data_IF_315915884186
#
_entry.id   IF_315915884186
#
_cell.length_a   1.000
_cell.length_b   1.000
_cell.length_c   1.000
_cell.angle_alpha   90.00
_cell.angle_beta   90.00
_cell.angle_gamma   90.00
#
_symmetry.space_group_name_H-M   'P 1'
#
loop_
_entity.id
_entity.type
_entity.pdbx_description
1 polymer ?
#
# COMPACT_ATOMS: atom_id res chain seq x y z
N UNK A 1 11.28 -15.47 -35.35
CA UNK A 1 11.20 -15.74 -33.72
C UNK A 1 11.27 -17.20 -33.77
N UNK A 2 12.15 -18.13 -33.02
CA UNK A 2 12.33 -19.04 -32.55
C UNK A 2 11.92 -19.11 -31.22
N UNK A 3 10.78 -19.58 -30.77
CA UNK A 3 10.17 -19.79 -29.31
C UNK A 3 10.88 -20.81 -29.11
N UNK A 4 11.66 -21.56 -28.28
CA UNK A 4 12.13 -23.02 -28.14
C UNK A 4 11.72 -23.38 -26.14
N UNK A 5 10.34 -24.45 -26.49
CA UNK A 5 9.52 -25.24 -24.87
C UNK A 5 10.49 -25.10 -23.99
N UNK A 6 10.19 -25.05 -22.86
CA UNK A 6 11.31 -25.48 -21.73
C UNK A 6 10.51 -26.03 -20.51
N UNK A 7 11.27 -26.59 -19.70
CA UNK A 7 10.35 -26.91 -18.82
C UNK A 7 9.78 -25.84 -17.95
N UNK A 8 8.37 -26.56 -16.97
CA UNK A 8 7.77 -25.33 -15.87
C UNK A 8 8.75 -25.44 -14.77
N UNK A 9 9.13 -23.90 -14.49
CA UNK A 9 9.92 -23.72 -13.32
C UNK A 9 8.66 -24.17 -12.18
N UNK A 10 9.49 -24.34 -10.91
CA UNK A 10 8.63 -24.43 -9.56
C UNK A 10 8.71 -22.54 -8.81
N UNK A 11 9.78 -22.07 -9.25
CA UNK A 11 9.59 -20.25 -9.06
C UNK A 11 10.16 -19.36 -9.87
N UNK A 12 9.47 -18.66 -10.20
CA UNK A 12 10.04 -17.06 -11.16
C UNK A 12 10.18 -16.08 -10.00
N UNK A 13 11.30 -14.97 -10.84
CA UNK A 13 11.31 -14.07 -10.17
C UNK A 13 10.72 -12.89 -11.45
N UNK A 14 9.67 -11.42 -11.02
CA UNK A 14 9.51 -10.81 -11.89
C UNK A 14 9.67 -9.36 -10.87
N UNK A 15 10.28 -8.44 -11.69
CA UNK A 15 10.42 -7.03 -11.71
C UNK A 15 9.20 -6.21 -11.65
N UNK A 16 8.47 -5.16 -10.52
CA UNK A 16 7.53 -4.64 -11.10
C UNK A 16 7.56 -3.51 -10.29
N UNK A 17 6.96 -2.29 -11.00
CA UNK A 17 6.44 -1.00 -10.06
C UNK A 17 5.83 -1.42 -8.70
N UNK A 18 6.23 -0.56 -7.73
CA UNK A 18 5.71 -0.71 -6.52
C UNK A 18 4.07 -0.64 -5.86
N UNK A 19 3.70 0.88 -7.17
CA UNK A 19 2.43 0.80 -7.24
C UNK A 19 1.36 -0.15 -7.86
N UNK A 20 2.23 -1.26 -8.59
CA UNK A 20 1.53 -2.32 -9.34
C UNK A 20 1.50 -3.30 -8.63
N UNK A 21 1.63 -3.38 -6.77
CA UNK A 21 2.06 -4.74 -6.26
C UNK A 21 0.47 -5.03 -5.89
N UNK A 22 -0.44 -4.30 -5.66
CA UNK A 22 -1.76 -4.46 -5.01
C UNK A 22 -2.46 -4.59 -5.94
N UNK A 23 -2.77 -4.46 -7.20
CA UNK A 23 -3.41 -5.02 -8.31
C UNK A 23 -3.49 -6.67 -8.65
N UNK A 24 -1.29 -6.58 -8.49
CA UNK A 24 -1.28 -8.58 -8.59
C UNK A 24 -1.79 -8.94 -7.63
N UNK A 25 -1.68 -8.58 -6.64
CA UNK A 25 -2.26 -9.62 -5.60
C UNK A 25 -3.85 -9.28 -5.51
N UNK A 26 -4.40 -8.65 -5.78
CA UNK A 26 -6.10 -8.13 -5.97
C UNK A 26 -6.05 -9.43 -6.78
N UNK A 27 -5.71 -8.96 -8.04
CA UNK A 27 -5.48 -10.44 -9.55
C UNK A 27 -5.05 -11.64 -9.19
N UNK A 28 -4.31 -12.03 -8.12
CA UNK A 28 -3.92 -13.20 -7.80
C UNK A 28 -2.83 -13.58 -9.30
N UNK A 29 -2.55 -12.90 -10.36
CA UNK A 29 -1.74 -13.28 -11.62
C UNK A 29 -0.89 -11.93 -12.30
N UNK A 30 0.01 -12.58 -12.63
CA UNK A 30 0.40 -11.30 -13.86
C UNK A 30 0.15 -11.16 -15.50
N UNK A 31 -0.57 -10.38 -15.42
CA UNK A 31 -1.03 -10.41 -16.80
C UNK A 31 0.11 -9.97 -17.78
N UNK A 32 -0.27 -10.33 -19.23
CA UNK A 32 0.40 -9.90 -20.07
C UNK A 32 0.34 -8.30 -20.72
N UNK A 33 1.27 -7.49 -21.20
CA UNK A 33 1.08 -6.34 -21.67
C UNK A 33 2.22 -6.30 -23.27
N UNK A 34 0.69 -6.06 -24.10
CA UNK A 34 1.57 -6.00 -25.66
C UNK A 34 1.77 -7.19 -26.12
N UNK A 35 2.36 -8.76 -25.00
CA UNK A 35 3.28 -9.33 -25.66
C UNK A 35 2.20 -10.72 -25.31
N UNK A 36 2.16 -12.00 -26.57
CA UNK A 36 1.72 -12.93 -26.19
C UNK A 36 2.21 -13.68 -24.86
N UNK A 37 3.35 -13.40 -24.15
CA UNK A 37 3.93 -14.40 -23.03
C UNK A 37 4.18 -12.89 -22.03
N UNK A 38 4.23 -13.67 -20.84
CA UNK A 38 4.44 -13.02 -19.55
C UNK A 38 5.98 -13.18 -19.33
N UNK A 39 7.09 -12.19 -19.09
CA UNK A 39 8.62 -12.80 -18.76
C UNK A 39 9.05 -12.53 -17.09
N UNK A 40 9.74 -13.08 -17.16
CA UNK A 40 10.42 -13.62 -15.67
C UNK A 40 12.04 -14.42 -15.76
N UNK A 41 12.27 -14.16 -14.47
CA UNK A 41 13.80 -14.66 -14.47
C UNK A 41 13.47 -15.92 -13.90
N UNK A 42 14.66 -17.19 -13.84
CA UNK A 42 14.52 -18.23 -12.96
C UNK A 42 15.08 -17.89 -11.92
N UNK A 43 15.96 -17.25 -11.79
CA UNK A 43 16.75 -16.99 -10.44
C UNK A 43 17.30 -15.47 -10.13
N UNK A 44 17.61 -15.26 -8.95
CA UNK A 44 18.02 -14.16 -8.55
C UNK A 44 19.33 -13.62 -9.29
N UNK A 45 20.55 -14.09 -9.36
CA UNK A 45 21.92 -13.73 -10.22
C UNK A 45 21.30 -13.25 -11.36
N UNK A 46 20.00 -14.12 -12.40
CA UNK A 46 19.68 -13.82 -13.69
C UNK A 46 18.97 -12.14 -13.47
N UNK A 47 18.04 -12.52 -12.59
CA UNK A 47 17.40 -11.11 -12.14
C UNK A 47 17.92 -9.82 -12.09
N UNK A 48 19.37 -9.72 -11.31
CA UNK A 48 20.32 -8.85 -11.35
C UNK A 48 20.85 -8.53 -12.76
N UNK A 49 20.83 -9.23 -13.64
CA UNK A 49 21.82 -9.14 -14.58
C UNK A 49 20.91 -8.75 -15.73
N UNK A 50 19.15 -9.20 -15.60
CA UNK A 50 18.45 -8.47 -16.72
C UNK A 50 18.28 -6.85 -15.81
N UNK A 51 18.18 -6.70 -14.83
CA UNK A 51 18.60 -5.61 -14.32
C UNK A 51 19.04 -4.27 -14.94
N UNK A 52 20.46 -4.95 -14.82
CA UNK A 52 21.59 -4.32 -15.23
C UNK A 52 21.72 -4.33 -16.71
N UNK A 53 20.45 -4.79 -17.64
CA UNK A 53 20.54 -5.12 -19.26
C UNK A 53 19.17 -4.11 -19.06
N UNK A 54 18.42 -3.70 -18.11
CA UNK A 54 17.30 -2.97 -18.51
C UNK A 54 17.37 -1.74 -17.88
N UNK A 55 16.54 -1.75 -16.78
CA UNK A 55 15.58 -0.71 -15.24
C UNK A 55 17.41 0.04 -15.01
N UNK A 56 18.38 -0.51 -15.10
CA UNK A 56 19.40 0.06 -14.46
C UNK A 56 20.34 0.74 -15.79
N UNK A 57 19.68 0.47 -16.82
CA UNK A 57 20.59 1.49 -18.19
C UNK A 57 19.95 3.00 -18.30
N UNK A 58 20.06 3.98 -17.35
CA UNK A 58 19.67 5.40 -16.93
C UNK A 58 20.37 6.13 -18.41
N UNK A 59 19.68 6.78 -19.01
CA UNK A 59 20.08 7.37 -20.44
C UNK A 59 20.00 7.20 -22.08
N UNK A 60 20.55 5.53 -21.29
CA UNK A 60 21.06 4.97 -22.98
C UNK A 60 19.58 4.86 -23.77
N UNK A 61 19.74 4.53 -24.84
CA UNK A 61 18.52 4.11 -25.75
C UNK A 61 17.88 3.34 -25.84
N UNK A 62 16.86 3.45 -26.17
CA UNK A 62 15.83 2.05 -26.42
C UNK A 62 14.76 1.98 -27.05
N UNK A 63 14.61 0.86 -27.83
CA UNK A 63 12.80 1.41 -28.76
C UNK A 63 11.84 0.47 -28.32
N UNK A 64 10.87 1.77 -27.86
CA UNK A 64 9.78 1.26 -27.37
C UNK A 64 8.88 0.73 -28.45
N UNK A 65 7.61 -0.18 -27.93
CA UNK A 65 6.98 -0.29 -28.40
C UNK A 65 6.34 0.32 -29.94
N UNK A 66 6.19 0.28 -31.00
CA UNK A 66 6.05 1.22 -32.29
C UNK A 66 7.26 1.66 -32.76
N UNK A 67 8.46 1.34 -31.87
CA UNK A 67 9.53 1.72 -32.86
C UNK A 67 9.98 3.36 -32.57
N UNK A 68 9.24 3.79 -31.37
CA UNK A 68 9.84 5.35 -31.11
C UNK A 68 10.89 4.86 -30.20
N UNK A 69 12.10 5.93 -30.23
CA UNK A 69 13.16 5.72 -30.08
C UNK A 69 13.11 6.36 -28.48
N UNK A 70 13.27 5.86 -26.98
CA UNK A 70 13.14 6.05 -25.99
C UNK A 70 14.61 6.14 -25.78
N UNK A 71 14.75 6.85 -23.76
CA UNK A 71 15.91 6.74 -23.16
C UNK A 71 15.56 6.25 -22.10
N UNK A 72 16.24 5.37 -21.32
CA UNK A 72 16.14 4.71 -19.99
C UNK A 72 16.02 5.71 -19.18
N UNK A 73 14.68 6.01 -18.15
CA UNK A 73 14.39 7.04 -17.07
C UNK A 73 15.80 6.75 -15.99
N UNK A 74 15.55 7.72 -15.15
CA UNK A 74 16.77 7.50 -13.83
C UNK A 74 15.66 6.12 -12.98
N UNK A 75 16.45 5.16 -12.83
CA UNK A 75 15.80 4.17 -11.95
C UNK A 75 16.67 4.67 -10.25
N UNK A 76 15.19 4.16 -9.98
CA UNK A 76 15.36 4.66 -8.70
C UNK A 76 14.73 3.10 -7.99
N UNK A 77 15.60 2.66 -7.22
CA UNK A 77 15.13 0.94 -6.52
C UNK A 77 13.91 1.19 -5.77
N UNK A 78 13.86 2.36 -4.90
CA UNK A 78 12.54 2.25 -4.23
C UNK A 78 11.31 2.18 -4.89
N UNK A 79 11.03 2.56 -6.35
CA UNK A 79 10.35 2.47 -7.06
C UNK A 79 9.45 0.95 -7.57
N UNK A 80 10.47 0.03 -7.28
CA UNK A 80 9.99 -1.25 -7.65
C UNK A 80 10.25 -2.71 -6.52
N UNK A 81 9.58 -3.46 -6.82
CA UNK A 81 9.20 -4.52 -6.38
C UNK A 81 9.80 -5.77 -6.93
N UNK A 82 10.73 -6.51 -6.38
CA UNK A 82 10.87 -7.84 -6.89
C UNK A 82 10.32 -9.20 -6.41
N UNK A 83 9.27 -9.79 -6.73
CA UNK A 83 7.99 -10.45 -6.32
C UNK A 83 8.94 -12.13 -7.09
N UNK A 84 8.75 -13.26 -6.08
CA UNK A 84 9.14 -14.56 -5.89
C UNK A 84 7.68 -14.96 -6.08
N UNK A 85 7.56 -15.94 -7.41
CA UNK A 85 6.18 -16.51 -7.33
C UNK A 85 6.16 -17.70 -7.35
N UNK A 86 5.45 -18.56 -6.84
CA UNK A 86 5.23 -19.86 -7.28
C UNK A 86 4.46 -20.36 -8.63
N UNK A 87 4.70 -20.52 -9.50
CA UNK A 87 3.43 -20.62 -10.60
C UNK A 87 2.53 -21.37 -10.48
N UNK A 88 1.13 -21.45 -10.60
CA UNK A 88 0.46 -22.68 -10.31
C UNK A 88 -0.48 -22.65 -12.05
N UNK A 89 0.14 -22.82 -12.83
CA UNK A 89 -0.77 -22.92 -14.20
C UNK A 89 0.40 -24.33 -14.63
N UNK A 90 -0.37 -24.90 -15.81
CA UNK A 90 -0.52 -26.21 -16.72
C UNK A 90 1.00 -25.67 -17.03
N UNK A 91 2.04 -27.13 -17.04
CA UNK A 91 3.57 -27.14 -17.27
C UNK A 91 3.52 -26.77 -18.76
N UNK A 92 2.96 -26.37 -19.60
CA UNK A 92 3.26 -27.07 -20.89
C UNK A 92 3.59 -25.26 -21.57
N UNK A 93 3.24 -24.27 -21.21
CA UNK A 93 3.21 -22.94 -22.11
C UNK A 93 4.22 -22.05 -21.42
N UNK A 94 5.51 -22.81 -20.94
CA UNK A 94 6.80 -22.12 -20.91
C UNK A 94 7.99 -22.40 -22.12
N UNK A 95 8.49 -21.28 -22.33
CA UNK A 95 9.23 -20.85 -23.39
C UNK A 95 10.19 -20.02 -23.38
N UNK A 96 11.39 -20.32 -23.87
CA UNK A 96 12.46 -19.50 -23.82
C UNK A 96 12.53 -18.66 -25.40
N UNK A 97 12.80 -17.34 -25.34
CA UNK A 97 13.04 -16.79 -26.78
C UNK A 97 14.05 -16.89 -26.97
N UNK A 98 14.37 -17.02 -27.99
CA UNK A 98 15.83 -17.24 -28.98
C UNK A 98 15.60 -16.16 -29.75
N UNK A 99 16.29 -14.80 -29.46
CA UNK A 99 16.18 -13.36 -30.20
C UNK A 99 17.43 -13.83 -31.33
N UNK A 100 16.60 -13.95 -32.27
CA UNK A 100 17.37 -13.61 -33.84
C UNK A 100 17.47 -12.12 -34.37
N UNK A 101 19.08 -11.86 -34.14
CA UNK A 101 19.43 -11.17 -35.06
C UNK A 101 19.53 -10.92 -36.83
N UNK A 102 19.45 -9.86 -37.40
CA UNK A 102 19.44 -9.86 -38.96
C UNK A 102 20.60 -10.81 -39.32
N UNK A 103 20.78 -11.57 -39.80
CA UNK A 103 21.83 -11.49 -41.31
C UNK A 103 22.55 -10.91 -41.13
N UNK A 104 24.41 -11.27 -41.12
CA UNK A 104 25.61 -10.30 -40.85
C UNK A 104 25.69 -9.44 -39.74
N UNK A 105 24.90 -9.72 -38.56
CA UNK A 105 25.20 -8.65 -37.77
C UNK A 105 26.61 -9.27 -37.41
N UNK A 106 26.74 -7.96 -36.17
CA UNK A 106 28.83 -8.47 -35.72
C UNK A 106 28.31 -9.44 -34.47
N UNK A 107 29.04 -10.57 -34.40
CA UNK A 107 29.54 -11.33 -33.48
C UNK A 107 29.20 -10.92 -32.16
N UNK A 108 29.28 -9.79 -31.64
CA UNK A 108 29.29 -9.55 -30.73
C UNK A 108 27.77 -8.91 -30.05
N UNK A 109 26.99 -8.77 -31.15
CA UNK A 109 25.75 -8.43 -31.15
C UNK A 109 24.77 -9.69 -30.98
N UNK A 110 25.66 -10.37 -31.99
CA UNK A 110 24.84 -12.07 -31.74
C UNK A 110 25.07 -12.25 -30.36
N UNK A 111 25.94 -12.40 -29.61
CA UNK A 111 26.61 -13.13 -28.20
C UNK A 111 25.90 -12.38 -27.72
N UNK A 112 25.27 -10.99 -27.28
CA UNK A 112 25.04 -10.26 -26.24
C UNK A 112 23.52 -10.47 -26.40
N UNK A 113 22.79 -10.59 -27.70
CA UNK A 113 21.59 -11.00 -27.89
C UNK A 113 20.99 -12.07 -27.40
N UNK A 114 22.02 -13.33 -27.10
CA UNK A 114 21.77 -14.60 -26.94
C UNK A 114 21.78 -14.47 -24.86
N UNK A 115 22.84 -13.78 -24.92
CA UNK A 115 22.99 -13.73 -23.37
C UNK A 115 21.65 -13.57 -22.80
N UNK A 116 21.61 -11.84 -23.60
CA UNK A 116 19.82 -11.28 -22.69
C UNK A 116 18.97 -12.33 -22.76
N UNK A 117 18.55 -12.88 -24.45
CA UNK A 117 17.41 -14.05 -24.04
C UNK A 117 17.56 -14.84 -23.26
N UNK A 118 19.41 -15.63 -23.02
CA UNK A 118 19.36 -16.51 -21.44
C UNK A 118 18.89 -16.19 -20.02
N UNK A 119 18.67 -14.89 -19.81
CA UNK A 119 18.11 -14.19 -18.83
C UNK A 119 16.85 -14.70 -18.38
N UNK A 120 15.81 -14.89 -18.91
CA UNK A 120 14.13 -14.62 -19.31
C UNK A 120 13.79 -15.97 -19.77
N UNK A 121 12.79 -16.27 -19.09
CA UNK A 121 11.78 -17.37 -19.60
C UNK A 121 10.35 -16.86 -19.63
N UNK A 122 9.64 -17.28 -20.37
CA UNK A 122 8.01 -16.70 -21.31
C UNK A 122 7.23 -17.82 -20.64
N UNK A 123 6.18 -17.17 -19.88
CA UNK A 123 4.96 -18.00 -20.28
C UNK A 123 3.71 -16.92 -20.83
N UNK A 124 2.95 -18.23 -21.51
CA UNK A 124 2.41 -18.12 -22.89
C UNK A 124 0.95 -18.11 -22.02
N UNK A 125 0.24 -16.45 -22.54
CA UNK A 125 -0.95 -16.19 -21.51
C UNK A 125 -0.54 -15.36 -19.98
N UNK A 126 -1.65 -14.99 -19.43
CA UNK A 126 -1.39 -14.36 -18.11
C UNK A 126 -0.97 -15.61 -17.04
N UNK A 127 -0.10 -15.42 -15.89
CA UNK A 127 0.32 -16.24 -14.98
C UNK A 127 -0.18 -16.13 -13.71
N UNK A 128 -1.12 -17.27 -13.53
CA UNK A 128 -1.55 -17.26 -11.98
C UNK A 128 -0.45 -17.99 -11.06
N UNK A 129 0.06 -17.51 -9.56
CA UNK A 129 0.53 -17.93 -8.71
C UNK A 129 -0.11 -18.48 -7.49
N UNK A 130 0.39 -19.59 -6.27
CA UNK A 130 -0.07 -20.06 -5.84
C UNK A 130 0.16 -19.41 -4.30
N UNK A 131 1.86 -18.99 -4.80
CA UNK A 131 2.71 -18.09 -3.69
C UNK A 131 3.12 -17.00 -3.99
N UNK A 132 2.85 -15.53 -3.29
CA UNK A 132 4.05 -14.56 -3.45
C UNK A 132 4.96 -14.03 -2.55
N UNK A 133 6.12 -13.84 -2.68
CA UNK A 133 7.24 -12.79 -1.89
C UNK A 133 7.50 -11.91 -2.25
N UNK A 134 7.74 -10.81 -1.60
CA UNK A 134 8.31 -9.07 -2.36
C UNK A 134 9.39 -9.65 -1.62
N UNK A 135 10.35 -9.55 -2.46
CA UNK A 135 11.89 -9.27 -2.31
C UNK A 135 12.23 -7.39 -2.42
N UNK A 136 12.71 -6.83 -1.29
CA UNK A 136 12.91 -5.50 -1.62
C UNK A 136 14.29 -4.95 -2.17
N UNK A 137 13.95 -4.54 -3.62
CA UNK A 137 15.42 -4.29 -4.32
C UNK A 137 16.55 -3.35 -3.77
N UNK A 138 16.31 -2.35 -3.01
CA UNK A 138 17.35 -1.74 -2.20
C UNK A 138 18.31 -2.93 -1.71
N UNK A 139 18.23 -3.44 -0.91
CA UNK A 139 18.59 -4.55 0.17
C UNK A 139 19.30 -6.04 -1.34
N UNK A 140 18.34 -6.13 -1.91
CA UNK A 140 18.74 -6.76 -3.05
C UNK A 140 19.95 -6.60 -3.76
N UNK A 141 20.05 -5.53 -4.19
CA UNK A 141 20.71 -4.95 -5.17
C UNK A 141 22.16 -4.57 -3.72
N UNK A 142 22.27 -4.31 -2.80
CA UNK A 142 23.20 -4.21 -1.56
C UNK A 142 23.76 -5.71 -1.61
N UNK A 143 22.76 -7.11 -2.16
CA UNK A 143 23.64 -8.52 -1.53
C UNK A 143 22.68 -8.87 -0.38
N UNK A 144 21.61 -8.19 -0.02
CA UNK A 144 20.80 -8.78 1.22
C UNK A 144 19.63 -9.08 0.33
N UNK A 145 19.19 -9.96 1.39
CA UNK A 145 17.57 -10.52 0.74
C UNK A 145 16.76 -10.46 2.22
N UNK A 146 15.97 -9.61 1.81
CA UNK A 146 14.93 -9.25 2.41
C UNK A 146 13.49 -9.76 1.89
N UNK A 147 13.18 -10.32 2.41
CA UNK A 147 11.62 -10.74 1.78
C UNK A 147 10.73 -10.82 2.83
N UNK A 148 9.22 -10.73 2.34
CA UNK A 148 7.93 -11.11 2.81
C UNK A 148 7.28 -11.44 2.50
N UNK A 149 6.33 -12.78 2.98
CA UNK A 149 5.43 -13.49 2.19
C UNK A 149 4.77 -12.24 2.09
N UNK A 150 3.90 -12.55 0.88
CA UNK A 150 2.52 -11.54 0.37
C UNK A 150 1.14 -12.88 0.50
N UNK A 151 -0.06 -11.75 0.82
CA UNK A 151 -1.57 -12.88 0.50
C UNK A 151 -1.90 -12.49 -0.40
N UNK A 152 -2.98 -12.85 -1.65
CA UNK A 152 -3.09 -12.88 -2.45
C UNK A 152 -4.94 -12.78 -2.00
N UNK A 153 -5.89 -12.22 -2.74
CA UNK A 153 -7.54 -11.90 -2.22
C UNK A 153 -7.87 -13.15 -1.74
N UNK A 154 -7.39 -14.50 -2.43
CA UNK A 154 -8.12 -15.59 -2.43
C UNK A 154 -7.31 -16.38 -1.21
N UNK A 155 -6.24 -16.14 -0.91
CA UNK A 155 -5.22 -16.37 0.19
C UNK A 155 -5.70 -15.84 1.70
N UNK A 156 -5.75 -14.50 1.74
CA UNK A 156 -6.61 -13.42 2.31
C UNK A 156 -8.20 -14.11 2.86
N UNK A 157 -8.77 -13.90 1.87
CA UNK A 157 -10.52 -14.70 2.08
C UNK A 157 -10.29 -15.77 2.60
N UNK A 158 -9.43 -17.07 2.45
CA UNK A 158 -9.17 -18.16 2.77
C UNK A 158 -8.95 -17.95 4.64
N UNK A 159 -8.21 -17.41 4.83
CA UNK A 159 -7.12 -17.41 6.13
C UNK A 159 -8.77 -16.37 7.31
N UNK A 160 -8.95 -15.49 6.17
CA UNK A 160 -10.25 -14.36 7.21
C UNK A 160 -11.61 -15.28 7.71
N UNK A 161 -11.79 -16.19 6.29
CA UNK A 161 -12.93 -17.05 6.60
C UNK A 161 -12.53 -17.82 7.50
N UNK A 162 -11.40 -18.97 7.82
CA UNK A 162 -10.93 -19.30 8.80
C UNK A 162 -11.18 -18.86 10.17
N UNK A 163 -10.49 -18.12 10.30
CA UNK A 163 -10.64 -17.19 11.60
C UNK A 163 -11.77 -16.81 12.02
N UNK A 164 -12.53 -15.93 11.32
CA UNK A 164 -14.12 -15.59 11.86
C UNK A 164 -15.24 -17.09 11.96
N UNK A 165 -14.84 -17.96 11.04
CA UNK A 165 -15.33 -19.44 11.29
C UNK A 165 -15.08 -19.74 13.24
N UNK A 166 -13.79 -19.40 13.82
CA UNK A 166 -12.91 -20.22 14.81
C UNK A 166 -13.39 -19.04 15.74
N UNK A 167 -13.69 -17.72 15.52
CA UNK A 167 -14.83 -17.21 16.64
C UNK A 167 -15.74 -16.96 16.58
N UNK A 168 -16.73 -17.28 15.65
CA UNK A 168 -18.11 -17.97 15.35
C UNK A 168 -18.07 -18.93 16.39
N UNK A 169 -17.67 -20.21 16.13
CA UNK A 169 -17.67 -21.22 17.00
C UNK A 169 -17.28 -20.73 18.50
N UNK A 170 -16.54 -20.48 18.76
CA UNK A 170 -15.82 -20.00 20.22
C UNK A 170 -17.22 -18.76 20.79
N UNK A 171 -18.15 -18.51 20.18
CA UNK A 171 -19.06 -17.46 20.63
C UNK A 171 -20.26 -18.12 20.75
N UNK A 172 -20.48 -18.95 20.04
CA UNK A 172 -21.35 -20.10 20.07
C UNK A 172 -21.35 -20.94 21.50
N UNK A 173 -20.50 -21.67 21.38
CA UNK A 173 -20.11 -22.31 22.81
C UNK A 173 -20.06 -21.65 24.05
N UNK A 174 -20.07 -19.78 24.38
CA UNK A 174 -20.40 -19.31 24.79
C UNK A 174 -21.82 -19.19 25.58
N UNK A 175 -22.98 -18.84 24.31
CA UNK A 175 -24.09 -19.22 24.53
C UNK A 175 -24.83 -20.00 25.02
N UNK A 176 -23.90 -21.07 24.45
CA UNK A 176 -24.86 -22.17 25.60
C UNK A 176 -24.73 -22.90 26.75
N UNK A 177 -23.50 -21.23 27.71
CA UNK A 177 -23.20 -21.63 28.84
C UNK A 177 -24.65 -20.36 29.56
N UNK A 178 -25.05 -19.78 28.92
CA UNK A 178 -25.70 -18.57 29.16
C UNK A 178 -27.18 -18.83 29.54
N UNK A 179 -27.95 -18.61 30.99
CA UNK A 179 -29.12 -18.60 30.99
C UNK A 179 -30.02 -18.16 30.07
N UNK A 180 -31.76 -17.95 30.49
CA UNK A 180 -32.46 -17.61 29.52
C UNK A 180 -32.31 -15.99 29.40
N UNK A 181 -32.79 -15.73 30.67
CA UNK A 181 -32.62 -14.36 31.06
C UNK A 181 -31.24 -13.83 30.38
N UNK A 182 -29.83 -14.38 30.56
CA UNK A 182 -28.90 -13.95 30.04
C UNK A 182 -28.95 -13.76 28.62
N UNK A 183 -29.43 -14.79 27.60
CA UNK A 183 -29.91 -14.40 26.22
C UNK A 183 -30.49 -13.14 25.88
N UNK A 184 -31.81 -12.80 26.81
CA UNK A 184 -32.67 -12.44 26.30
C UNK A 184 -31.89 -10.44 26.23
N UNK A 185 -31.31 -11.06 27.28
CA UNK A 185 -30.20 -9.54 27.57
C UNK A 185 -29.27 -9.46 26.05
N UNK A 186 -28.83 -10.58 26.16
CA UNK A 186 -27.68 -10.26 24.65
C UNK A 186 -28.55 -10.18 23.29
N UNK A 187 -29.77 -10.20 23.51
CA UNK A 187 -30.13 -10.99 21.98
C UNK A 187 -30.04 -9.53 21.08
N UNK A 188 -29.63 -8.24 21.49
CA UNK A 188 -29.35 -7.58 19.96
C UNK A 188 -27.68 -8.17 19.78
N UNK A 189 -26.71 -8.10 20.55
CA UNK A 189 -25.22 -8.48 20.47
C UNK A 189 -25.48 -9.79 19.70
N UNK A 190 -26.16 -11.20 19.89
CA UNK A 190 -26.13 -12.32 19.34
C UNK A 190 -26.67 -12.01 18.02
N UNK A 191 -27.50 -11.03 17.47
CA UNK A 191 -27.98 -10.37 16.11
C UNK A 191 -26.87 -9.93 15.22
N UNK A 192 -26.55 -8.51 16.09
CA UNK A 192 -25.24 -8.31 15.63
C UNK A 192 -24.51 -9.03 15.34
N UNK A 193 -23.83 -10.09 16.02
CA UNK A 193 -22.26 -10.91 15.18
C UNK A 193 -22.57 -12.00 14.54
N UNK A 194 -24.25 -12.47 14.22
CA UNK A 194 -24.76 -13.24 13.13
C UNK A 194 -24.61 -12.78 12.13
N UNK A 195 -25.27 -11.04 12.17
CA UNK A 195 -25.54 -10.57 10.70
C UNK A 195 -24.27 -10.20 10.32
N UNK A 196 -23.56 -9.55 11.27
CA UNK A 196 -21.88 -9.55 10.41
C UNK A 196 -21.15 -10.64 10.14
N UNK A 197 -21.45 -11.74 10.43
CA UNK A 197 -20.82 -13.13 9.58
C UNK A 197 -21.54 -13.70 8.87
N UNK A 198 -22.80 -13.38 8.82
CA UNK A 198 -23.73 -14.30 6.98
C UNK A 198 -23.20 -12.56 5.92
N UNK A 199 -23.29 -11.34 6.31
CA UNK A 199 -22.96 -10.31 5.93
C UNK A 199 -21.21 -10.50 5.06
N UNK A 200 -20.45 -10.51 5.96
CA UNK A 200 -18.99 -11.20 5.55
C UNK A 200 -18.78 -12.24 4.36
N UNK A 201 -19.85 -13.37 4.68
CA UNK A 201 -19.84 -14.25 3.49
C UNK A 201 -20.40 -13.97 2.50
N UNK A 202 -21.55 -13.12 2.32
CA UNK A 202 -21.96 -12.57 1.13
C UNK A 202 -21.71 -11.57 0.11
N UNK A 203 -20.52 -10.90 1.25
CA UNK A 203 -19.64 -9.73 0.51
C UNK A 203 -18.44 -10.38 0.05
N UNK A 204 -18.04 -11.52 -0.24
CA UNK A 204 -17.13 -12.21 -0.32
C UNK A 204 -16.15 -11.75 -1.70
N UNK A 205 -17.08 -11.39 -2.57
CA UNK A 205 -16.27 -11.21 -3.96
C UNK A 205 -16.20 -9.40 -3.98
N UNK A 206 -16.27 -8.98 -3.62
CA UNK A 206 -16.34 -7.56 -3.04
C UNK A 206 -15.41 -6.59 -2.57
N UNK A 207 -15.41 -7.46 -1.39
CA UNK A 207 -14.08 -7.22 -0.15
C UNK A 207 -12.84 -7.18 -0.62
N UNK A 208 -12.01 -5.46 -0.49
CA UNK A 208 -10.92 -5.42 -0.76
C UNK A 208 -10.03 -6.16 0.11
N UNK A 209 -8.91 -6.87 -0.83
CA UNK A 209 -7.95 -7.38 0.06
C UNK A 209 -7.14 -6.97 1.21
N UNK A 210 -7.13 -5.46 1.08
CA UNK A 210 -6.63 -4.49 2.26
C UNK A 210 -7.48 -4.57 3.54
N UNK A 211 -8.55 -4.58 3.47
CA UNK A 211 -9.56 -4.66 4.48
C UNK A 211 -9.93 -5.81 4.56
N UNK A 212 -9.76 -7.59 4.23
CA UNK A 212 -9.26 -8.61 4.41
C UNK A 212 -8.36 -8.46 5.42
N UNK A 213 -7.30 -8.20 4.79
CA UNK A 213 -5.68 -8.00 5.79
C UNK A 213 -6.03 -7.25 6.85
N UNK A 214 -6.07 -6.12 6.97
CA UNK A 214 -6.72 -5.66 8.25
C UNK A 214 -7.60 -6.59 9.51
N UNK A 215 -8.72 -6.79 8.46
CA UNK A 215 -9.40 -7.64 9.73
C UNK A 215 -8.76 -8.79 10.00
N UNK A 216 -7.57 -9.56 9.14
CA UNK A 216 -6.95 -10.71 10.17
C UNK A 216 -5.85 -10.28 10.81
N UNK A 217 -5.66 -9.20 10.87
CA UNK A 217 -4.42 -8.47 12.17
C UNK A 217 -5.42 -8.08 13.25
N UNK A 218 -6.77 -8.12 13.51
CA UNK A 218 -7.40 -7.63 14.37
C UNK A 218 -7.72 -8.99 15.31
N UNK A 219 -7.46 -9.51 16.87
CA UNK A 219 -7.31 -10.46 17.39
C UNK A 219 -8.84 -11.30 17.07
N UNK A 220 -10.23 -10.36 16.81
CA UNK A 220 -11.70 -10.68 16.78
C UNK A 220 -12.43 -9.84 16.05
N UNK A 221 -12.13 -10.29 14.83
CA UNK A 221 -12.66 -9.59 13.63
C UNK A 221 -13.96 -9.47 13.91
N UNK A 222 -14.83 -10.67 13.54
CA UNK A 222 -16.13 -10.80 14.08
C UNK A 222 -16.54 -9.84 15.23
N UNK A 223 -15.99 -10.07 16.36
CA UNK A 223 -16.44 -9.05 17.65
C UNK A 223 -16.29 -7.35 17.25
N UNK A 224 -15.23 -7.12 16.69
CA UNK A 224 -15.01 -5.87 16.36
C UNK A 224 -16.29 -5.28 15.21
N UNK A 225 -16.54 -5.92 14.55
CA UNK A 225 -17.58 -5.89 13.49
C UNK A 225 -18.69 -5.37 14.12
N UNK A 226 -18.85 -6.03 14.95
CA UNK A 226 -20.34 -6.35 15.53
C UNK A 226 -20.62 -5.08 16.13
N UNK A 227 -19.99 -4.71 16.95
CA UNK A 227 -19.38 -3.83 18.00
C UNK A 227 -19.89 -2.09 17.27
N UNK A 228 -19.34 -2.32 15.76
CA UNK A 228 -19.28 -1.55 15.06
C UNK A 228 -20.91 -1.45 14.25
N UNK A 229 -20.97 -2.09 14.19
CA UNK A 229 -22.70 -2.46 13.67
C UNK A 229 -23.77 -1.66 14.68
N UNK A 230 -23.44 -2.30 15.68
CA UNK A 230 -24.67 -1.78 17.18
C UNK A 230 -24.66 -0.32 17.14
N UNK A 231 -23.36 0.15 17.26
CA UNK A 231 -22.80 1.93 16.69
C UNK A 231 -23.79 2.08 15.73
N UNK A 232 -24.24 2.00 14.81
CA UNK A 232 -25.12 2.66 13.43
C UNK A 232 -26.09 1.96 13.30
N UNK A 233 -27.01 1.77 13.81
CA UNK A 233 -28.25 0.77 13.83
C UNK A 233 -29.66 1.36 13.11
N UNK A 234 -29.70 2.33 11.93
CA UNK A 234 -30.41 3.16 11.29
C UNK A 234 -30.61 2.72 9.70
N UNK A 235 -29.69 1.91 8.56
CA UNK A 235 -29.87 1.78 7.52
C UNK A 235 -29.41 0.47 7.20
N UNK A 236 -29.90 0.69 5.33
CA UNK A 236 -30.09 -0.56 4.95
C UNK A 236 -28.50 -1.87 5.16
N UNK A 237 -29.05 -3.21 5.38
CA UNK A 237 -28.12 -4.14 5.94
C UNK A 237 -26.69 -3.98 5.12
N UNK A 238 -26.80 -4.03 3.99
CA UNK A 238 -25.76 -4.22 3.19
C UNK A 238 -24.59 -3.21 2.87
N UNK A 239 -25.38 -1.77 2.60
CA UNK A 239 -24.81 -0.61 2.27
C UNK A 239 -24.35 -0.18 3.50
N UNK A 240 -24.55 -0.84 5.16
CA UNK A 240 -24.32 -0.49 6.13
C UNK A 240 -22.79 -1.22 6.20
N UNK A 241 -22.73 -2.25 5.94
CA UNK A 241 -21.96 -3.40 6.27
C UNK A 241 -20.54 -3.10 5.35
N UNK A 242 -20.73 -2.40 4.36
CA UNK A 242 -19.41 -2.10 3.62
C UNK A 242 -19.25 -0.71 3.68
N UNK A 243 -20.13 0.13 4.02
CA UNK A 243 -19.87 1.68 4.69
C UNK A 243 -18.99 1.48 5.98
N UNK A 244 -19.28 0.27 6.93
CA UNK A 244 -18.58 0.30 8.09
C UNK A 244 -17.31 -0.19 7.76
N UNK A 245 -17.09 -0.87 7.53
CA UNK A 245 -15.40 -1.81 6.87
C UNK A 245 -14.71 -0.94 6.40
N UNK A 246 -15.48 0.28 5.29
CA UNK A 246 -14.51 0.80 4.59
C UNK A 246 -14.13 2.06 6.21
N UNK A 247 -15.29 2.68 6.52
CA UNK A 247 -14.80 3.19 7.84
C UNK A 247 -13.73 2.66 8.57
N UNK A 248 -13.70 1.51 9.31
CA UNK A 248 -13.09 1.16 10.26
C UNK A 248 -11.75 1.10 9.28
N UNK A 249 -11.49 0.28 8.37
CA UNK A 249 -9.94 0.63 7.89
C UNK A 249 -9.50 1.72 7.84
N UNK A 250 -10.48 2.72 6.61
CA UNK A 250 -9.89 3.91 6.77
C UNK A 250 -9.48 4.85 8.29
N UNK A 251 -10.26 4.90 9.20
CA UNK A 251 -9.59 4.95 10.62
C UNK A 251 -8.61 4.14 11.28
N UNK A 252 -8.53 3.29 11.09
CA UNK A 252 -6.78 2.00 11.07
C UNK A 252 -5.75 2.57 10.35
N UNK A 253 -6.17 3.03 9.29
CA UNK A 253 -5.20 3.65 8.37
C UNK A 253 -5.04 5.45 8.76
N UNK A 254 -5.76 5.83 8.84
CA UNK A 254 -4.88 7.42 9.81
C UNK A 254 -4.87 7.29 10.90
N UNK A 255 -4.98 6.59 12.01
CA UNK A 255 -4.15 6.37 13.10
C UNK A 255 -3.41 5.74 12.45
N UNK A 256 -2.63 4.51 11.91
CA UNK A 256 -1.29 4.15 11.63
C UNK A 256 -0.64 5.63 10.96
N UNK A 257 -0.98 6.10 9.99
CA UNK A 257 -0.41 7.19 9.51
C UNK A 257 -0.07 8.70 10.40
N UNK A 258 -1.26 8.76 11.74
CA UNK A 258 -0.88 9.46 12.89
C UNK A 258 0.49 8.82 13.64
N UNK A 259 0.43 7.98 14.00
CA UNK A 259 1.09 7.18 14.94
C UNK A 259 2.73 7.13 14.39
N UNK A 260 2.80 7.13 12.84
CA UNK A 260 4.65 7.31 12.42
C UNK A 260 4.89 8.71 11.96
N UNK A 261 3.82 9.76 12.44
CA UNK A 261 4.00 11.13 11.94
C UNK A 261 3.81 11.69 13.60
N UNK A 262 3.68 11.48 14.35
CA UNK A 262 3.67 12.29 15.74
C UNK A 262 4.80 12.12 16.66
N UNK A 263 5.55 11.70 15.72
CA UNK A 263 7.45 12.06 15.38
C UNK A 263 7.59 13.52 15.48
N UNK A 264 6.50 14.23 14.92
CA UNK A 264 6.86 15.70 14.26
C UNK A 264 5.76 16.71 15.33
N UNK A 265 6.77 16.67 16.33
CA UNK A 265 5.93 18.22 16.87
C UNK A 265 5.56 19.64 16.61
N UNK A 266 6.43 20.36 15.54
CA UNK A 266 6.37 21.05 15.12
C UNK A 266 6.31 20.70 13.46
N UNK A 267 5.29 22.31 13.12
CA UNK A 267 5.63 22.11 11.19
C UNK A 267 6.66 21.92 11.16
N UNK A 268 7.59 22.87 11.61
CA UNK A 268 8.85 23.31 10.62
C UNK A 268 9.57 21.65 10.75
N UNK A 269 9.44 21.10 11.64
CA UNK A 269 10.05 19.34 11.79
C UNK A 269 9.02 18.34 10.89
N UNK A 270 7.62 18.53 10.61
CA UNK A 270 7.20 18.18 9.47
C UNK A 270 7.78 18.59 8.24
N UNK A 271 7.89 19.67 8.08
CA UNK A 271 8.35 20.61 6.39
C UNK A 271 9.80 19.95 6.26
N UNK A 272 10.35 20.03 7.40
CA UNK A 272 11.89 19.64 6.83
C UNK A 272 12.61 18.21 6.90
N UNK A 273 10.84 17.01 7.52
CA UNK A 273 11.40 15.70 6.83
C UNK A 273 10.62 15.37 5.61
N UNK A 274 9.62 16.52 4.79
CA UNK A 274 9.24 16.19 3.56
C UNK A 274 9.19 17.13 2.72
N UNK A 275 9.99 17.34 2.46
CA UNK A 275 10.66 18.98 1.84
C UNK A 275 10.17 18.79 0.45
N UNK A 276 9.79 18.08 -0.55
CA UNK A 276 9.90 17.63 -1.82
C UNK A 276 7.95 17.41 -1.95
N UNK A 277 7.42 17.27 -0.50
CA UNK A 277 5.79 16.83 -0.90
C UNK A 277 4.93 18.38 -0.85
N UNK A 278 3.72 18.29 -1.38
CA UNK A 278 2.77 18.97 -1.46
C UNK A 278 1.81 19.03 0.52
N UNK A 279 1.79 20.52 1.31
CA UNK A 279 1.01 20.39 2.00
C UNK A 279 0.15 21.23 2.17
N UNK A 280 -1.17 21.05 2.91
CA UNK A 280 -2.30 22.09 3.43
C UNK A 280 -2.63 22.13 4.69
N UNK A 281 -2.05 22.98 5.31
CA UNK A 281 -1.99 23.22 6.79
C UNK A 281 -3.52 23.99 7.27
N UNK A 282 -4.15 23.08 8.07
CA UNK A 282 -5.22 23.87 8.52
C UNK A 282 -4.85 24.58 10.12
N UNK A 283 -4.49 26.03 9.86
CA UNK A 283 -3.96 26.98 10.58
C UNK A 283 -5.49 27.60 11.71
N UNK A 284 -5.30 28.50 12.40
CA UNK A 284 -6.08 29.18 13.73
C UNK A 284 -6.24 30.43 12.54
N UNK A 285 -4.92 31.09 11.97
CA UNK A 285 -5.16 31.68 10.65
C UNK A 285 -5.42 31.98 9.54
N UNK A 286 -6.09 30.62 9.18
CA UNK A 286 -6.92 29.71 7.81
C UNK A 286 -6.23 28.64 7.51
N UNK A 287 -6.47 28.29 6.12
CA UNK A 287 -5.62 27.32 5.21
C UNK A 287 -4.25 27.76 4.72
N UNK A 288 -3.33 27.31 4.75
CA UNK A 288 -1.83 27.44 3.92
C UNK A 288 -1.38 26.23 2.92
N UNK A 289 -1.72 26.61 1.90
CA UNK A 289 -1.08 25.63 0.61
C UNK A 289 0.40 25.81 0.56
N UNK A 290 1.03 24.96 0.71
CA UNK A 290 2.43 24.47 0.51
C UNK A 290 2.78 23.98 -0.79
N UNK A 291 3.28 24.57 -1.89
CA UNK A 291 4.42 23.56 -2.62
C UNK A 291 5.24 23.31 -2.45
N UNK A 292 5.98 22.48 -2.32
CA UNK A 292 7.73 22.55 -2.21
C UNK A 292 8.77 23.39 -2.49
N UNK A 293 8.26 24.55 -3.57
CA UNK A 293 8.92 25.62 -3.71
C UNK A 293 8.67 26.71 -2.53
N UNK A 294 7.06 26.49 -1.81
CA UNK A 294 6.54 27.43 -0.94
C UNK A 294 7.08 26.95 0.32
N UNK A 295 7.10 25.80 0.77
CA UNK A 295 7.93 24.94 1.51
C UNK A 295 9.59 25.29 1.91
N UNK A 296 10.33 25.49 0.65
CA UNK A 296 11.46 25.79 1.20
C UNK A 296 11.49 27.64 1.59
N UNK A 297 10.58 28.43 0.67
CA UNK A 297 10.60 30.09 1.05
C UNK A 297 10.29 29.98 2.36
N UNK A 298 9.39 29.11 3.36
CA UNK A 298 8.86 29.09 4.42
C UNK A 298 10.08 28.74 5.58
N UNK A 299 10.53 27.65 4.98
CA UNK A 299 11.72 27.32 5.75
C UNK A 299 12.95 28.08 6.05
N UNK A 300 13.07 29.38 5.06
CA UNK A 300 14.06 30.22 5.01
C UNK A 300 13.71 31.36 5.45
N UNK A 301 12.13 31.36 6.37
CA UNK A 301 11.75 32.38 7.24
C UNK A 301 10.78 33.05 6.37
N UNK A 302 10.38 33.10 5.05
CA UNK A 302 9.51 34.14 4.20
C UNK A 302 8.54 33.35 4.40
N UNK A 303 7.84 35.00 4.40
CA UNK A 303 5.82 34.89 5.07
C UNK A 303 5.31 34.20 3.78
N UNK A 304 4.40 33.43 4.17
CA UNK A 304 3.19 32.65 3.37
C UNK A 304 1.81 33.62 3.61
N UNK A 305 1.32 32.82 2.65
CA UNK A 305 -0.71 33.39 2.67
C UNK A 305 -1.26 32.57 3.06
N UNK A 306 -2.22 33.22 4.08
CA UNK A 306 -2.93 32.28 4.74
C UNK A 306 -4.80 32.63 3.76
N UNK A 307 -5.35 31.65 3.49
CA UNK A 307 -6.79 31.57 3.30
C UNK A 307 -7.65 31.66 4.36
N UNK A 308 -8.36 32.87 4.85
CA UNK A 308 -9.66 32.64 5.83
C UNK A 308 -10.47 31.81 5.85
N UNK A 309 -10.80 30.55 4.93
CA UNK A 309 -11.70 30.15 4.00
C UNK A 309 -12.29 30.57 2.30
N UNK A 310 -13.65 29.97 2.44
CA UNK A 310 -13.87 29.84 0.90
C UNK A 310 -14.23 30.78 0.55
N UNK A 311 -14.08 32.50 1.07
CA UNK A 311 -14.52 33.86 0.26
C UNK A 311 -13.70 34.61 0.54
N UNK A 312 -12.60 34.85 1.38
CA UNK A 312 -11.81 35.39 2.18
C UNK A 312 -10.44 36.18 1.15
N UNK A 313 -10.01 37.48 1.58
CA UNK A 313 -9.29 37.88 1.26
C UNK A 313 -7.75 36.87 2.11
N UNK A 314 -6.69 36.34 0.75
CA UNK A 314 -5.58 36.30 1.26
C UNK A 314 -4.89 37.08 2.28
N UNK A 315 -3.79 36.31 3.57
CA UNK A 315 -3.60 37.39 4.43
C UNK A 315 -1.78 36.96 4.31
N UNK A 316 -0.97 37.97 4.62
CA UNK A 316 0.44 37.19 4.88
C UNK A 316 0.62 37.02 6.49
N UNK A 317 0.97 35.67 6.30
CA UNK A 317 1.31 34.88 7.94
C UNK A 317 2.92 34.83 8.00
N UNK A 318 3.07 35.82 9.14
CA UNK A 318 4.91 35.32 9.34
C UNK A 318 5.37 33.89 9.30
N UNK A 319 6.20 33.38 8.95
CA UNK A 319 6.95 31.89 8.49
C UNK A 319 6.89 31.43 10.54
N UNK A 320 7.59 32.35 11.09
CA UNK A 320 7.97 31.82 12.25
C UNK A 320 7.21 31.71 13.15
N UNK A 321 5.71 32.14 12.85
CA UNK A 321 4.27 31.48 13.42
C UNK A 321 3.04 30.90 13.07
N UNK A 322 3.92 29.96 11.62
CA UNK A 322 3.39 28.65 11.18
C UNK A 322 4.75 27.39 10.96
N UNK A 323 5.60 27.51 11.14
CA UNK A 323 6.66 27.12 11.63
C UNK A 323 6.70 26.66 12.98
N UNK A 324 6.29 27.25 14.18
CA UNK A 324 6.27 26.96 15.68
C UNK A 324 5.19 26.42 16.41
N UNK A 325 4.25 26.38 15.34
CA UNK A 325 2.60 25.21 15.50
C UNK A 325 2.80 23.78 15.59
N UNK A 326 2.03 23.62 16.58
CA UNK A 326 1.76 21.86 16.99
C UNK A 326 1.46 21.19 15.99
N UNK A 327 1.78 20.34 15.36
CA UNK A 327 0.89 19.51 14.32
C UNK A 327 -0.05 18.36 15.75
N UNK A 328 -1.38 18.52 15.31
CA UNK A 328 -2.24 18.13 16.16
C UNK A 328 -2.88 16.79 15.15
N UNK A 329 -3.03 17.06 13.87
CA UNK A 329 -3.52 15.44 12.99
C UNK A 329 -3.12 16.17 11.71
N UNK A 330 -2.62 14.72 11.08
CA UNK A 330 -1.70 15.05 9.82
C UNK A 330 -2.39 13.60 8.99
N UNK A 331 -3.03 14.03 7.68
CA UNK A 331 -3.50 12.80 6.74
C UNK A 331 -2.87 13.27 5.59
N UNK A 332 -2.41 11.84 4.60
CA UNK A 332 -2.08 12.01 3.80
C UNK A 332 -3.17 11.42 2.46
N UNK A 333 -3.32 12.56 1.44
CA UNK A 333 -4.40 11.72 0.55
C UNK A 333 -3.95 10.80 -0.58
N UNK A 334 -4.37 10.24 -1.40
CA UNK A 334 -4.48 9.13 -2.67
C UNK A 334 -3.61 9.76 -3.61
N UNK A 335 -3.13 10.61 -3.79
CA UNK A 335 -2.18 11.95 -4.33
C UNK A 335 -1.33 12.55 -4.02
N UNK A 336 -0.88 11.99 -2.69
CA UNK A 336 0.26 12.16 -1.70
C UNK A 336 0.33 13.55 -1.54
N UNK A 337 -0.63 14.58 -1.42
CA UNK A 337 -1.14 15.19 -0.16
C UNK A 337 -0.95 15.59 1.11
N UNK A 338 -0.40 16.08 1.56
CA UNK A 338 -0.61 15.92 3.47
C UNK A 338 -1.95 17.57 3.61
N UNK A 339 -2.60 16.82 4.38
CA UNK A 339 -3.35 17.84 5.30
C UNK A 339 -3.20 17.56 6.25
N UNK A 340 -2.60 18.70 7.47
CA UNK A 340 -1.94 19.10 8.62
C UNK A 340 -3.19 19.84 9.29
N UNK A 341 -4.07 19.21 10.46
CA UNK A 341 -4.31 20.34 11.48
C UNK A 341 -3.38 20.92 12.24
N UNK A 342 -3.07 22.11 12.85
CA UNK A 342 -2.36 22.53 13.60
C UNK A 342 -3.01 23.78 14.64
N UNK A 343 -2.20 24.00 15.24
CA UNK A 343 -2.55 25.14 16.57
C UNK A 343 -1.25 25.69 17.20
N UNK A 344 -1.49 26.82 17.96
CA UNK A 344 -0.66 27.19 19.09
C UNK A 344 0.36 26.24 19.69
N UNK A 345 1.22 26.22 20.52
CA UNK A 345 1.55 25.06 21.02
C UNK A 345 1.13 25.37 22.54
N UNK A 346 0.62 24.89 23.43
CA UNK A 346 0.09 24.62 24.21
C UNK A 346 0.69 25.05 25.47
N UNK A 347 0.77 26.28 25.94
CA UNK A 347 1.62 27.05 27.13
C UNK A 347 0.85 26.15 27.99
N UNK A 348 2.09 24.93 28.42
CA UNK A 348 2.16 24.97 29.84
C UNK A 348 1.69 25.33 31.19
N UNK A 349 0.69 25.41 31.14
CA UNK A 349 0.03 26.59 32.50
C UNK A 349 1.16 25.83 33.85
N UNK A 350 1.87 26.28 34.16
CA UNK A 350 2.42 25.41 35.24
C UNK A 350 0.85 26.38 36.24
N UNK A 351 1.02 25.01 36.91
CA UNK A 351 -0.42 24.47 38.02
C UNK A 351 0.59 25.19 39.28
N UNK A 352 0.96 26.54 39.64
CA UNK A 352 1.70 27.20 40.98
C UNK A 352 0.75 26.66 42.16
N UNK A 353 1.26 25.36 42.54
CA UNK A 353 0.46 25.05 43.77
C UNK A 353 0.65 26.17 44.95
N UNK A 354 -0.56 26.69 45.11
CA UNK A 354 -1.06 27.95 46.20
C UNK A 354 -1.10 26.45 46.88
N UNK A 355 -0.71 26.17 47.97
CA UNK A 355 -1.16 25.79 49.22
C UNK A 355 -1.79 26.93 49.86
N UNK A 356 -3.13 26.70 50.69
CA UNK A 356 -3.78 27.36 51.41
C UNK A 356 -2.79 27.51 53.04
N UNK A 357 -1.89 28.73 53.28
CA UNK A 357 -1.84 28.46 54.84
C UNK A 357 -2.85 29.31 55.35
N UNK A 358 -3.51 28.39 56.31
CA UNK A 358 -4.15 28.28 57.41
C UNK A 358 -3.59 29.31 58.48
N UNK A 359 -3.99 30.40 59.04
CA UNK A 359 -3.94 31.19 60.25
C UNK A 359 -5.10 31.16 60.65
#
# INVERSE_FOLDING_TARGET
MAYVKVPAPSVVYHLTKADRLDSILDDGQIRRFGDSECWFCESLPKMKAYMEQTVMCEGKPYYAVGGQLCRYPKFVPEDYVLLKLAPCQPKDNWYRWDQEVPPGSPKELIKAAKEFSALKIGYRGDLWFSTVETIDVPAFLHGEIISQKQLTSGEAWSALFNKTEYEMAGYMKRLDQLSRDELIQAADEISAMMTCHSELLVFREDLPRKEMIFLLQQDKPLELLSEAWMEHQNVDVGETFQSLLTGLYGEAQQQACTDDVMKHQTVEELLTSYPDDYFQLMTPCGFVDLTPSETEKLLRGEATMAHPGVSGCKMPVEAQEILEMEVRSLKRDEHGCWYALTDHPQQKMEQASQEPQML
#
